data_IF_378334989031
#
_entry.id   IF_378334989031
#
_cell.length_a   1.000
_cell.length_b   1.000
_cell.length_c   1.000
_cell.angle_alpha   90.00
_cell.angle_beta   90.00
_cell.angle_gamma   90.00
#
_symmetry.space_group_name_H-M   'P 1'
#
loop_
_entity.id
_entity.type
_entity.pdbx_description
1 polymer ?
#
# COMPACT_ATOMS: atom_id res chain seq x y z
N UNK A 1 23.65 11.64 11.74
CA UNK A 1 22.93 11.16 12.66
C UNK A 1 23.30 10.37 13.83
N UNK A 2 23.81 9.69 13.48
CA UNK A 2 24.46 8.56 15.22
C UNK A 2 25.08 9.72 16.19
N UNK A 3 25.82 10.61 15.75
CA UNK A 3 26.44 11.75 16.37
C UNK A 3 24.95 12.86 16.98
N UNK A 4 24.28 13.06 16.25
CA UNK A 4 23.00 13.56 17.18
C UNK A 4 21.90 12.81 18.31
N UNK A 5 21.79 11.49 18.16
CA UNK A 5 21.51 10.56 18.80
C UNK A 5 22.04 10.26 19.85
N UNK A 6 23.29 10.17 19.62
CA UNK A 6 24.55 10.40 20.54
C UNK A 6 24.19 11.67 21.82
N UNK A 7 24.48 13.10 21.35
CA UNK A 7 24.45 13.77 21.68
C UNK A 7 22.96 14.23 22.76
N UNK A 8 21.97 13.74 22.08
CA UNK A 8 20.67 13.74 22.27
C UNK A 8 20.75 12.61 24.15
N UNK A 9 20.58 11.78 23.64
CA UNK A 9 20.78 10.38 24.82
C UNK A 9 21.47 11.31 25.75
N UNK A 10 22.99 12.05 25.36
CA UNK A 10 23.88 12.70 26.73
C UNK A 10 23.29 13.92 27.30
N UNK A 11 22.47 14.47 26.59
CA UNK A 11 21.44 15.79 27.04
C UNK A 11 20.44 15.61 27.79
N UNK A 12 19.66 14.18 27.78
CA UNK A 12 18.17 13.95 28.33
C UNK A 12 18.81 13.07 29.73
N UNK A 13 20.35 12.78 29.28
CA UNK A 13 20.81 12.32 30.48
C UNK A 13 21.43 13.69 31.51
N UNK A 14 21.97 14.09 30.72
CA UNK A 14 22.25 15.48 31.86
C UNK A 14 20.88 16.38 32.47
N UNK A 15 19.68 16.62 31.71
CA UNK A 15 18.98 17.21 32.26
C UNK A 15 17.92 15.95 33.37
N UNK A 16 18.11 14.99 33.58
CA UNK A 16 17.29 13.99 34.71
C UNK A 16 18.51 13.59 35.81
N UNK A 17 19.85 14.53 35.38
CA UNK A 17 21.02 14.01 36.97
C UNK A 17 20.53 15.11 37.61
N UNK A 18 20.19 16.39 37.82
CA UNK A 18 19.79 17.76 38.26
C UNK A 18 21.26 17.83 38.54
N UNK A 19 20.74 19.48 39.31
CA UNK A 19 22.08 19.86 39.63
C UNK A 19 22.67 19.59 40.44
N UNK A 20 24.28 19.67 40.25
CA UNK A 20 25.09 19.10 40.93
C UNK A 20 25.69 20.11 41.95
N UNK A 21 25.22 20.00 42.96
CA UNK A 21 25.20 20.87 44.54
C UNK A 21 27.06 20.66 44.95
N UNK A 22 27.85 21.18 44.78
CA UNK A 22 29.22 21.23 45.20
C UNK A 22 29.10 21.31 46.89
N UNK A 23 29.44 19.29 47.39
CA UNK A 23 29.86 19.57 48.71
C UNK A 23 30.48 21.08 49.16
N UNK A 24 31.13 21.85 49.99
CA UNK A 24 31.41 22.75 50.57
C UNK A 24 31.70 22.16 51.92
N UNK A 25 32.91 22.18 52.86
CA UNK A 25 33.26 21.47 53.76
C UNK A 25 31.99 21.76 55.50
N UNK A 26 31.86 20.59 56.08
CA UNK A 26 31.85 20.44 57.60
C UNK A 26 31.47 21.64 58.51
N UNK A 27 30.28 21.64 58.68
CA UNK A 27 29.94 22.56 59.98
C UNK A 27 29.06 21.42 60.90
N UNK A 28 29.28 21.28 62.09
CA UNK A 28 29.02 20.85 62.52
C UNK A 28 27.72 21.41 63.56
N UNK A 29 26.24 21.17 63.85
CA UNK A 29 25.86 21.31 64.38
C UNK A 29 23.98 20.42 64.58
N UNK A 30 24.22 19.89 65.95
CA UNK A 30 23.03 19.37 66.95
C UNK A 30 22.15 19.89 67.17
N UNK A 31 20.86 19.35 66.63
CA UNK A 31 19.88 19.74 67.04
C UNK A 31 18.86 18.14 66.93
N UNK A 32 18.20 17.74 67.53
CA UNK A 32 17.32 16.44 68.13
C UNK A 32 15.64 16.91 67.17
N UNK A 33 15.28 15.92 66.71
CA UNK A 33 13.41 15.39 67.11
C UNK A 33 13.10 14.64 66.02
N UNK A 34 12.98 13.51 66.95
CA UNK A 34 12.19 12.31 66.32
C UNK A 34 10.89 12.84 65.37
N UNK A 35 10.87 11.85 64.09
CA UNK A 35 9.49 11.25 63.88
C UNK A 35 9.51 9.99 62.49
N UNK A 36 8.43 9.31 62.54
CA UNK A 36 8.41 8.13 61.88
C UNK A 36 7.87 8.43 60.30
N UNK A 37 8.14 7.66 59.35
CA UNK A 37 7.58 7.07 58.20
C UNK A 37 8.61 7.38 57.00
N UNK A 38 8.58 5.98 56.54
CA UNK A 38 8.73 6.17 54.86
C UNK A 38 10.37 5.68 54.78
N UNK A 39 10.45 4.34 54.81
CA UNK A 39 12.39 3.71 54.04
C UNK A 39 11.94 4.27 52.47
N UNK A 40 11.92 5.15 52.12
CA UNK A 40 12.62 5.40 50.91
C UNK A 40 13.66 5.34 50.60
N UNK A 41 13.87 4.07 49.94
CA UNK A 41 15.50 3.50 49.27
C UNK A 41 15.69 4.56 48.17
N UNK A 42 16.61 5.39 49.43
CA UNK A 42 17.46 6.34 48.34
C UNK A 42 18.28 5.71 47.58
N UNK A 43 18.04 5.52 45.82
CA UNK A 43 18.51 4.82 45.00
C UNK A 43 19.82 5.85 45.18
N UNK A 44 21.40 4.71 45.07
CA UNK A 44 22.28 5.79 44.88
C UNK A 44 22.75 6.47 43.57
N UNK A 45 23.04 7.62 44.24
CA UNK A 45 23.09 8.59 43.00
C UNK A 45 24.47 8.13 42.04
N UNK A 46 23.74 7.26 41.16
CA UNK A 46 24.73 7.06 39.69
C UNK A 46 24.93 8.16 39.31
N UNK A 47 26.36 8.13 39.61
CA UNK A 47 27.69 9.05 38.50
C UNK A 47 27.32 9.25 37.17
N UNK A 48 27.34 10.44 36.18
CA UNK A 48 27.00 10.93 35.36
C UNK A 48 27.33 9.91 34.53
N UNK A 49 28.82 9.22 34.18
CA UNK A 49 29.28 8.08 33.73
C UNK A 49 28.35 7.23 33.28
N UNK A 50 27.97 6.35 34.51
CA UNK A 50 27.14 5.18 35.17
C UNK A 50 25.34 5.59 34.10
N UNK A 51 25.25 6.40 34.64
CA UNK A 51 23.78 6.92 34.33
C UNK A 51 23.87 6.89 32.04
N UNK A 52 25.12 7.40 31.74
CA UNK A 52 24.77 7.45 30.54
C UNK A 52 24.98 6.03 30.34
N UNK A 53 26.07 5.71 30.48
CA UNK A 53 25.74 4.02 29.81
C UNK A 53 24.95 2.90 30.36
N UNK A 54 24.31 3.27 31.16
CA UNK A 54 23.10 2.74 31.39
C UNK A 54 21.66 3.38 30.31
N UNK A 55 21.72 4.58 30.01
CA UNK A 55 20.56 5.07 28.71
C UNK A 55 21.45 4.71 27.03
N UNK A 56 22.36 4.23 27.35
CA UNK A 56 23.14 3.86 25.93
C UNK A 56 23.02 2.14 25.55
N UNK A 57 22.98 1.66 27.00
CA UNK A 57 22.66 0.59 27.03
C UNK A 57 20.96 -0.01 26.93
N UNK A 58 20.32 0.76 27.40
CA UNK A 58 19.05 1.12 26.83
C UNK A 58 18.69 1.04 25.68
N UNK A 59 18.90 1.98 25.31
CA UNK A 59 18.50 3.10 23.84
C UNK A 59 19.66 2.71 22.82
N UNK A 60 20.64 1.93 22.99
CA UNK A 60 21.18 1.94 21.93
C UNK A 60 22.21 0.56 21.53
N UNK A 61 21.47 -0.40 22.33
CA UNK A 61 21.80 -1.90 21.81
C UNK A 61 21.23 -2.07 20.50
N UNK A 62 22.28 -2.91 19.52
CA UNK A 62 21.26 -3.52 18.59
C UNK A 62 20.48 -4.63 18.75
N UNK A 63 19.50 -4.91 18.30
CA UNK A 63 18.32 -6.41 18.34
C UNK A 63 17.14 -5.75 19.52
N UNK A 64 17.51 -4.71 20.35
CA UNK A 64 16.76 -3.97 20.81
C UNK A 64 15.00 -3.74 20.18
N UNK A 65 13.77 -3.72 20.22
CA UNK A 65 12.99 -2.94 19.80
C UNK A 65 12.78 -1.61 19.94
N UNK A 66 13.85 -1.22 20.13
CA UNK A 66 14.63 0.30 20.42
C UNK A 66 14.58 1.55 19.15
N UNK A 67 14.56 2.60 19.35
CA UNK A 67 14.54 3.69 18.17
C UNK A 67 15.66 3.79 17.36
N UNK A 68 17.18 3.64 17.92
CA UNK A 68 18.11 3.18 17.21
C UNK A 68 17.82 2.34 16.32
N UNK A 69 17.72 0.84 16.82
CA UNK A 69 17.08 -0.20 15.31
C UNK A 69 15.72 0.08 14.90
N UNK A 70 14.74 1.03 15.05
CA UNK A 70 14.26 1.15 14.11
C UNK A 70 14.54 2.48 13.06
N UNK A 71 15.99 3.77 13.19
CA UNK A 71 16.78 4.14 12.28
C UNK A 71 17.35 3.52 11.61
N UNK A 72 18.53 2.51 12.19
CA UNK A 72 18.80 1.54 11.50
C UNK A 72 18.84 0.48 10.57
N UNK A 73 17.34 -0.04 10.75
CA UNK A 73 16.48 -0.72 9.99
C UNK A 73 16.08 0.27 8.41
N UNK A 74 15.90 1.49 9.03
CA UNK A 74 15.44 2.08 7.74
C UNK A 74 16.66 3.17 7.31
N UNK A 75 17.80 3.04 7.60
CA UNK A 75 18.68 2.83 6.43
C UNK A 75 19.02 1.93 6.01
N UNK A 76 19.04 0.24 6.41
CA UNK A 76 19.26 -0.75 5.83
C UNK A 76 18.14 -0.67 4.54
N UNK A 77 17.28 -0.80 4.40
CA UNK A 77 15.93 -0.66 4.00
C UNK A 77 15.92 0.60 2.82
N UNK A 78 16.61 1.92 3.22
CA UNK A 78 16.91 2.69 2.11
C UNK A 78 17.98 2.12 1.45
N UNK A 79 19.08 1.96 1.80
CA UNK A 79 20.28 1.42 1.20
C UNK A 79 19.82 0.32 0.27
N UNK A 80 18.66 -1.19 0.83
CA UNK A 80 18.55 -1.47 -0.43
C UNK A 80 17.60 -1.38 -0.90
N UNK A 81 16.90 -0.67 -1.11
CA UNK A 81 15.73 0.48 -2.06
C UNK A 81 16.91 0.94 -3.23
N UNK A 82 18.08 1.89 -2.48
CA UNK A 82 19.15 2.70 -3.64
C UNK A 82 19.75 1.46 -4.24
N UNK A 83 20.27 0.40 -4.29
CA UNK A 83 21.33 -0.76 -4.33
C UNK A 83 20.45 -1.70 -5.38
N UNK A 84 18.71 -2.51 -4.97
CA UNK A 84 18.21 -3.46 -6.61
C UNK A 84 16.77 -2.12 -6.98
N UNK A 85 16.97 -1.07 -6.66
CA UNK A 85 16.12 0.05 -7.59
C UNK A 85 17.14 0.60 -8.46
N UNK A 86 16.76 0.16 -9.54
CA UNK A 86 17.91 0.49 -10.84
C UNK A 86 17.86 2.04 -10.83
N UNK A 87 18.85 2.67 -10.27
CA UNK A 87 19.47 3.85 -10.70
C UNK A 87 20.72 4.29 -11.99
N UNK A 88 20.88 3.11 -12.63
CA UNK A 88 21.68 3.11 -13.74
C UNK A 88 20.50 3.55 -15.13
N UNK A 89 20.74 4.92 -15.74
CA UNK A 89 20.19 5.57 -16.94
C UNK A 89 20.11 4.68 -17.73
N UNK A 90 18.85 3.71 -17.78
CA UNK A 90 18.65 3.25 -18.81
C UNK A 90 17.89 3.64 -20.03
N UNK A 91 17.72 4.69 -19.89
CA UNK A 91 17.12 5.51 -20.44
C UNK A 91 17.33 6.54 -21.40
N UNK A 92 17.83 6.26 -22.75
CA UNK A 92 18.38 7.31 -23.63
C UNK A 92 17.30 7.86 -24.67
N UNK A 93 17.66 9.18 -24.84
CA UNK A 93 16.51 9.47 -25.75
C UNK A 93 17.18 9.81 -27.09
N UNK A 94 16.98 9.80 -28.66
CA UNK A 94 17.84 10.53 -29.52
C UNK A 94 16.49 11.14 -30.60
N UNK A 95 16.44 11.56 -30.37
CA UNK A 95 15.30 12.77 -30.78
C UNK A 95 14.01 11.93 -30.58
N UNK A 96 13.12 11.32 -31.89
CA UNK A 96 11.56 10.69 -31.65
C UNK A 96 12.04 9.27 -30.72
N UNK A 97 13.40 8.96 -30.55
CA UNK A 97 13.38 7.27 -30.32
C UNK A 97 13.96 7.25 -29.32
N UNK A 98 14.02 5.98 -28.29
CA UNK A 98 13.79 5.77 -26.97
C UNK A 98 14.71 4.57 -27.45
N UNK A 99 15.98 4.82 -26.23
CA UNK A 99 16.66 3.77 -26.10
C UNK A 99 16.22 2.94 -24.52
N UNK A 100 15.68 1.94 -24.51
CA UNK A 100 16.00 0.87 -23.17
C UNK A 100 16.71 -0.19 -23.36
N UNK A 101 17.53 -0.35 -22.79
CA UNK A 101 18.28 -1.52 -23.15
C UNK A 101 18.93 -1.65 -24.12
N UNK A 102 18.90 -3.03 -24.98
CA UNK A 102 18.67 -3.23 -26.60
C UNK A 102 17.46 -2.78 -27.11
N UNK A 103 16.66 -2.20 -26.09
CA UNK A 103 15.09 -1.87 -27.33
C UNK A 103 15.45 -0.63 -27.90
N UNK A 104 14.90 -0.24 -28.49
CA UNK A 104 15.04 1.16 -29.41
C UNK A 104 13.36 0.89 -30.00
N UNK A 105 12.54 2.24 -29.56
CA UNK A 105 11.39 2.58 -29.73
C UNK A 105 11.07 3.82 -30.05
N UNK A 106 10.52 4.06 -31.37
CA UNK A 106 9.93 5.04 -31.52
C UNK A 106 8.73 5.64 -31.00
N UNK A 107 8.44 6.93 -31.16
CA UNK A 107 7.12 7.32 -30.03
C UNK A 107 6.32 7.42 -31.03
N UNK A 108 6.12 7.03 -32.41
CA UNK A 108 5.54 6.80 -33.13
C UNK A 108 4.85 5.44 -32.81
N UNK A 109 5.72 4.26 -32.49
CA UNK A 109 5.21 2.90 -32.48
C UNK A 109 4.72 2.66 -31.03
N UNK A 110 5.00 3.50 -30.19
CA UNK A 110 4.70 3.48 -28.47
C UNK A 110 3.25 4.45 -28.22
N UNK A 111 2.73 4.89 -29.24
CA UNK A 111 1.31 5.72 -29.10
C UNK A 111 0.98 4.41 -30.27
N UNK A 112 1.44 4.17 -30.93
CA UNK A 112 0.82 3.11 -31.69
C UNK A 112 0.40 1.61 -30.78
N UNK A 113 1.62 1.19 -29.93
CA UNK A 113 1.08 0.21 -28.81
C UNK A 113 0.07 0.69 -27.78
N UNK A 114 0.11 2.20 -26.80
CA UNK A 114 -0.48 2.71 -26.32
C UNK A 114 -2.43 2.38 -26.83
N UNK A 115 -2.47 2.85 -28.11
CA UNK A 115 -3.34 2.80 -28.76
C UNK A 115 -3.78 1.86 -29.02
N UNK A 116 -3.67 0.59 -29.21
CA UNK A 116 -3.75 -0.96 -29.40
C UNK A 116 -4.09 -1.53 -28.21
N UNK A 117 -3.06 -1.04 -26.88
CA UNK A 117 -3.50 -1.61 -25.73
C UNK A 117 -4.94 -1.02 -25.27
N UNK A 118 -5.36 0.28 -25.58
CA UNK A 118 -6.51 0.77 -25.58
C UNK A 118 -7.85 0.14 -26.25
N UNK A 119 -7.19 0.11 -27.38
CA UNK A 119 -8.52 -0.76 -28.40
C UNK A 119 -8.51 -2.33 -28.18
N UNK A 120 -7.81 -3.04 -27.88
CA UNK A 120 -7.65 -4.35 -27.24
C UNK A 120 -8.70 -4.45 -25.82
N UNK A 121 -8.14 -3.95 -24.61
CA UNK A 121 -8.73 -3.59 -23.18
C UNK A 121 -10.31 -3.26 -23.60
N UNK A 122 -10.78 -2.29 -24.58
CA UNK A 122 -11.73 -1.65 -25.05
C UNK A 122 -12.76 -2.91 -25.26
N UNK A 123 -12.53 -3.90 -26.27
CA UNK A 123 -13.01 -5.27 -26.70
C UNK A 123 -12.87 -6.43 -26.33
N UNK A 124 -12.34 -6.57 -24.93
CA UNK A 124 -12.44 -7.25 -24.69
C UNK A 124 -13.40 -6.73 -23.25
N UNK A 125 -13.53 -5.56 -23.02
CA UNK A 125 -14.78 -5.70 -21.80
C UNK A 125 -15.88 -5.17 -22.50
N UNK A 126 -15.94 -4.87 -24.24
CA UNK A 126 -17.33 -4.92 -24.91
C UNK A 126 -17.90 -6.43 -25.05
N UNK A 127 -16.93 -6.97 -25.85
CA UNK A 127 -17.42 -8.63 -25.94
C UNK A 127 -17.16 -9.55 -24.99
N UNK A 128 -16.31 -9.68 -24.73
CA UNK A 128 -16.00 -10.55 -23.39
C UNK A 128 -16.35 -10.28 -22.38
N UNK A 129 -16.52 -9.52 -21.79
CA UNK A 129 -17.04 -9.30 -19.83
C UNK A 129 -18.49 -9.01 -20.34
N UNK A 130 -19.20 -7.51 -21.00
CA UNK A 130 -20.40 -6.89 -21.20
C UNK A 130 -21.01 -8.09 -21.93
N UNK A 131 -20.78 -9.12 -22.78
CA UNK A 131 -21.59 -9.43 -23.86
C UNK A 131 -22.34 -8.67 -24.91
N UNK A 132 -21.49 -7.32 -25.09
CA UNK A 132 -22.00 -6.20 -26.44
C UNK A 132 -21.74 -6.63 -27.74
N UNK A 133 -22.52 -6.98 -28.30
CA UNK A 133 -22.12 -7.23 -29.69
C UNK A 133 -22.72 -5.79 -30.58
N UNK A 134 -22.90 -4.94 -29.95
CA UNK A 134 -23.70 -4.27 -31.07
C UNK A 134 -23.23 -2.77 -30.57
N UNK A 135 -22.37 -2.60 -29.05
CA UNK A 135 -22.06 -1.25 -28.57
C UNK A 135 -23.04 -0.49 -28.10
N UNK A 136 -24.16 -0.93 -27.86
CA UNK A 136 -25.81 -0.03 -27.74
C UNK A 136 -25.97 -0.27 -26.50
N UNK A 137 -26.13 -1.47 -25.61
CA UNK A 137 -26.45 -2.48 -24.88
C UNK A 137 -25.85 -1.89 -23.35
N UNK A 138 -24.42 -1.63 -23.15
CA UNK A 138 -24.42 -0.73 -22.18
C UNK A 138 -24.79 0.33 -21.58
N UNK A 139 -25.09 0.15 -20.17
CA UNK A 139 -25.91 1.73 -19.64
C UNK A 139 -25.06 2.83 -19.71
N UNK A 140 -25.64 4.00 -20.17
CA UNK A 140 -24.77 5.23 -19.30
C UNK A 140 -23.92 5.21 -17.94
N UNK A 141 -23.04 4.92 -17.33
CA UNK A 141 -22.91 5.14 -16.20
C UNK A 141 -22.53 6.96 -15.76
N UNK A 142 -23.38 7.08 -14.98
CA UNK A 142 -23.46 8.46 -14.58
C UNK A 142 -22.28 8.51 -13.23
N UNK A 143 -20.97 9.14 -14.25
CA UNK A 143 -20.39 9.34 -13.27
C UNK A 143 -19.87 10.38 -12.13
N UNK A 144 -20.40 11.20 -12.73
CA UNK A 144 -20.92 12.78 -11.63
C UNK A 144 -21.98 12.34 -10.23
N UNK A 145 -22.91 11.61 -10.65
CA UNK A 145 -23.12 10.99 -9.32
C UNK A 145 -22.80 9.44 -8.66
N UNK A 146 -22.14 9.05 -9.44
CA UNK A 146 -21.49 7.63 -8.69
C UNK A 146 -21.01 8.06 -7.28
N UNK A 147 -21.11 6.99 -6.09
CA UNK A 147 -20.78 7.48 -5.23
C UNK A 147 -20.28 5.99 -4.58
N UNK A 148 -19.45 5.98 -3.76
CA UNK A 148 -18.71 4.73 -2.94
C UNK A 148 -18.46 5.23 -1.54
N UNK A 149 -18.49 4.77 -0.47
CA UNK A 149 -18.68 4.46 0.76
C UNK A 149 -17.71 3.52 1.29
N UNK A 150 -16.14 4.33 1.18
CA UNK A 150 -14.66 3.87 1.33
C UNK A 150 -14.68 3.23 3.01
N UNK A 151 -15.73 3.24 3.98
CA UNK A 151 -15.68 2.93 5.20
C UNK A 151 -16.50 1.99 5.85
N UNK A 152 -16.98 1.14 4.75
CA UNK A 152 -18.08 0.08 4.59
C UNK A 152 -17.43 -1.08 4.19
N UNK A 153 -16.17 -1.67 4.75
CA UNK A 153 -15.88 -3.24 4.70
C UNK A 153 -16.86 -4.12 5.10
N UNK A 154 -18.14 -4.27 4.50
CA UNK A 154 -18.68 -5.58 4.53
C UNK A 154 -18.33 -6.39 3.41
N UNK A 155 -18.78 -7.61 3.68
CA UNK A 155 -18.64 -8.73 2.58
C UNK A 155 -19.52 -8.38 1.78
N UNK A 156 -19.22 -8.44 0.30
CA UNK A 156 -19.87 -8.12 -1.14
C UNK A 156 -20.65 -6.47 -0.72
N UNK A 157 -19.97 -5.69 -0.07
CA UNK A 157 -20.64 -4.20 -0.41
C UNK A 157 -20.27 -3.81 -1.88
N UNK A 158 -20.49 -3.09 -2.74
CA UNK A 158 -20.26 -2.49 -4.01
C UNK A 158 -20.81 -1.04 -3.89
N UNK A 159 -20.77 -0.50 -4.76
CA UNK A 159 -21.02 1.30 -4.96
C UNK A 159 -22.09 1.28 -5.41
N UNK A 160 -22.83 0.13 -5.81
CA UNK A 160 -24.36 -0.53 -6.76
C UNK A 160 -24.74 -0.35 -5.50
N UNK A 161 -24.67 -0.97 -4.06
CA UNK A 161 -25.45 -0.79 -3.62
C UNK A 161 -25.97 0.73 -2.57
N UNK A 162 -24.65 1.50 -2.60
CA UNK A 162 -25.04 3.08 -2.42
C UNK A 162 -26.42 3.66 -2.75
N UNK A 163 -27.46 3.88 -1.68
CA UNK A 163 -28.57 4.75 -1.86
C UNK A 163 -28.41 6.08 -2.55
N UNK A 164 -27.15 6.77 -2.56
CA UNK A 164 -27.11 7.81 -3.20
C UNK A 164 -26.80 7.61 -4.32
N UNK A 165 -26.37 6.16 -4.74
CA UNK A 165 -25.95 6.00 -6.87
C UNK A 165 -27.04 5.09 -7.45
N UNK A 166 -27.84 5.87 -8.23
CA UNK A 166 -28.77 5.41 -9.11
C UNK A 166 -28.31 4.98 -10.08
N UNK A 167 -28.10 4.10 -10.85
CA UNK A 167 -28.17 3.73 -11.87
C UNK A 167 -29.44 2.92 -12.66
N UNK A 168 -29.16 3.36 -14.00
CA UNK A 168 -29.94 3.52 -15.17
C UNK A 168 -30.89 1.80 -14.89
N UNK A 169 -30.72 0.97 -14.39
CA UNK A 169 -30.41 -0.25 -14.64
C UNK A 169 -29.81 -1.16 -13.33
N UNK A 170 -30.80 -2.00 -13.52
CA UNK A 170 -30.22 -3.13 -12.06
C UNK A 170 -28.72 -3.85 -12.23
N UNK A 171 -28.06 -2.92 -11.81
CA UNK A 171 -26.14 -3.36 -11.95
C UNK A 171 -26.00 -4.75 -11.52
N UNK A 172 -26.56 -5.49 -10.15
CA UNK A 172 -26.22 -6.20 -10.32
C UNK A 172 -26.70 -7.80 -10.73
N UNK A 173 -28.34 -7.70 -11.44
CA UNK A 173 -28.84 -8.69 -12.70
C UNK A 173 -28.43 -8.07 -14.08
N UNK A 174 -27.46 -6.76 -14.45
CA UNK A 174 -27.29 -6.71 -15.82
C UNK A 174 -27.05 -8.24 -16.51
N UNK A 175 -25.53 -8.65 -16.40
CA UNK A 175 -25.17 -9.52 -16.86
C UNK A 175 -26.03 -11.31 -16.84
N UNK A 176 -26.98 -11.12 -15.87
CA UNK A 176 -27.31 -12.40 -16.11
C UNK A 176 -28.70 -12.46 -16.88
N UNK A 177 -29.06 -11.47 -16.89
CA UNK A 177 -30.23 -10.82 -17.77
C UNK A 177 -29.84 -11.17 -18.91
N UNK A 178 -28.33 -10.58 -19.58
CA UNK A 178 -28.11 -10.58 -20.88
C UNK A 178 -27.23 -11.96 -21.34
N UNK A 179 -26.92 -12.61 -19.99
CA UNK A 179 -26.70 -14.17 -20.51
C UNK A 179 -27.95 -15.02 -20.58
N UNK A 180 -29.27 -14.49 -19.95
CA UNK A 180 -30.87 -14.89 -20.45
C UNK A 180 -31.13 -14.79 -21.35
N UNK A 181 -30.71 -13.54 -21.99
CA UNK A 181 -31.08 -12.81 -24.03
C UNK A 181 -30.59 -13.72 -24.76
N UNK A 182 -29.26 -13.87 -24.58
CA UNK A 182 -28.60 -14.47 -26.17
C UNK A 182 -28.22 -15.91 -25.49
N UNK A 183 -28.63 -16.84 -26.43
CA UNK A 183 -28.59 -18.42 -26.67
C UNK A 183 -27.11 -18.52 -26.74
N UNK A 184 -26.51 -18.18 -28.10
CA UNK A 184 -24.84 -18.24 -27.83
C UNK A 184 -24.00 -18.00 -26.82
N UNK A 185 -24.05 -16.64 -25.98
CA UNK A 185 -23.76 -16.59 -24.58
C UNK A 185 -24.47 -17.37 -23.54
N UNK A 186 -25.56 -18.25 -23.44
CA UNK A 186 -26.15 -19.05 -22.69
C UNK A 186 -25.44 -20.26 -22.99
N UNK A 187 -25.08 -21.00 -23.86
CA UNK A 187 -24.60 -21.88 -24.29
C UNK A 187 -23.19 -22.29 -23.87
N UNK A 188 -22.36 -20.66 -23.37
CA UNK A 188 -21.13 -20.79 -22.45
C UNK A 188 -20.83 -20.80 -20.99
N UNK A 189 -22.55 -20.74 -20.46
CA UNK A 189 -22.24 -20.73 -19.12
C UNK A 189 -23.61 -21.62 -18.65
N UNK A 190 -24.23 -22.36 -19.48
CA UNK A 190 -25.48 -23.65 -19.39
C UNK A 190 -25.16 -24.32 -20.02
N UNK A 191 -25.42 -25.80 -19.27
CA UNK A 191 -25.33 -27.15 -19.62
C UNK A 191 -26.32 -27.57 -21.05
N UNK A 192 -26.05 -28.10 -21.83
CA UNK A 192 -27.03 -28.42 -22.96
C UNK A 192 -27.87 -29.91 -22.48
N UNK A 193 -29.45 -29.29 -21.68
CA UNK A 193 -29.84 -30.78 -21.70
C UNK A 193 -30.09 -30.58 -20.26
N UNK A 194 -29.77 -30.29 -19.55
CA UNK A 194 -29.69 -30.06 -17.81
C UNK A 194 -30.37 -29.23 -17.23
N UNK A 195 -31.37 -28.39 -17.45
CA UNK A 195 -31.58 -27.16 -17.24
C UNK A 195 -30.90 -26.10 -16.60
N UNK A 196 -31.59 -24.91 -15.98
CA UNK A 196 -30.48 -23.87 -15.47
C UNK A 196 -29.25 -24.19 -14.51
N UNK A 197 -28.65 -24.72 -14.83
CA UNK A 197 -27.75 -25.90 -14.21
C UNK A 197 -25.97 -24.80 -14.85
N UNK A 198 -25.67 -23.99 -13.87
CA UNK A 198 -24.13 -23.31 -14.50
C UNK A 198 -23.09 -24.28 -14.82
N UNK A 199 -22.45 -24.52 -15.90
CA UNK A 199 -21.10 -25.01 -16.21
C UNK A 199 -20.28 -24.29 -15.72
N UNK A 200 -19.10 -24.88 -14.84
CA UNK A 200 -18.48 -24.42 -13.97
C UNK A 200 -16.77 -24.17 -14.94
N UNK A 201 -16.59 -24.64 -16.30
CA UNK A 201 -15.55 -24.47 -17.21
C UNK A 201 -15.91 -23.04 -18.13
N UNK A 202 -17.53 -23.02 -17.93
CA UNK A 202 -17.97 -21.26 -18.93
C UNK A 202 -17.81 -20.19 -17.69
N UNK A 203 -17.87 -20.46 -16.54
CA UNK A 203 -17.50 -19.42 -15.30
C UNK A 203 -15.98 -18.95 -15.07
N UNK A 204 -15.07 -20.55 -15.32
CA UNK A 204 -13.84 -20.63 -15.28
C UNK A 204 -13.03 -19.40 -15.96
N UNK A 205 -13.43 -19.88 -17.35
CA UNK A 205 -13.25 -19.43 -18.50
C UNK A 205 -13.52 -17.88 -18.49
N UNK A 206 -14.60 -17.36 -18.25
CA UNK A 206 -15.37 -16.01 -18.09
C UNK A 206 -14.17 -15.42 -16.82
N UNK A 207 -14.09 -16.13 -15.22
CA UNK A 207 -13.16 -15.29 -14.94
C UNK A 207 -11.96 -15.40 -15.52
N UNK A 208 -11.00 -16.37 -15.85
CA UNK A 208 -9.89 -16.06 -16.64
C UNK A 208 -9.67 -14.98 -17.33
N UNK A 209 -11.23 -14.27 -18.06
CA UNK A 209 -10.91 -13.25 -19.04
C UNK A 209 -11.00 -11.85 -17.63
N UNK A 210 -11.64 -11.94 -17.20
CA UNK A 210 -11.80 -10.51 -15.60
C UNK A 210 -10.21 -10.87 -15.70
N UNK A 211 -9.44 -11.70 -15.32
CA UNK A 211 -7.87 -11.19 -14.77
C UNK A 211 -6.96 -10.54 -15.93
N UNK A 212 -7.37 -11.29 -17.13
CA UNK A 212 -6.46 -11.00 -18.72
C UNK A 212 -6.42 -9.05 -18.52
N UNK A 213 -8.39 -9.11 -18.47
CA UNK A 213 -8.74 -7.38 -18.36
C UNK A 213 -7.86 -6.82 -18.03
N UNK A 214 -8.33 -6.96 -16.42
CA UNK A 214 -7.45 -6.40 -15.18
C UNK A 214 -6.33 -5.98 -15.22
N UNK A 215 -5.60 -7.14 -15.96
CA UNK A 215 -3.52 -6.96 -16.14
C UNK A 215 -3.76 -5.75 -17.23
N UNK A 216 -4.31 -6.20 -18.70
CA UNK A 216 -4.52 -5.20 -19.35
C UNK A 216 -4.66 -3.84 -19.07
N UNK A 217 -5.76 -3.58 -18.23
CA UNK A 217 -6.22 -2.47 -17.31
C UNK A 217 -4.96 -1.71 -16.72
N UNK A 218 -4.21 -1.94 -15.57
CA UNK A 218 -3.23 -1.88 -14.71
C UNK A 218 -1.87 -1.29 -15.38
N UNK A 219 -1.97 -1.93 -16.56
CA UNK A 219 -0.41 -1.76 -17.54
C UNK A 219 -1.11 -0.16 -18.13
N UNK A 220 -2.06 -0.17 -18.84
CA UNK A 220 -2.87 0.64 -19.48
C UNK A 220 -2.45 2.21 -18.10
N UNK A 221 -3.46 1.92 -17.11
CA UNK A 221 -3.75 3.20 -16.20
C UNK A 221 -2.11 3.90 -15.74
N UNK A 222 -1.21 2.61 -15.57
CA UNK A 222 0.63 2.92 -15.27
C UNK A 222 1.00 3.36 -16.43
N UNK A 223 0.94 3.25 -17.66
CA UNK A 223 1.29 4.04 -18.48
C UNK A 223 0.82 5.59 -19.26
N UNK A 224 -0.38 5.66 -19.00
CA UNK A 224 -1.34 6.69 -19.07
C UNK A 224 -1.38 7.75 -18.05
N UNK A 225 -1.74 7.08 -16.95
CA UNK A 225 -2.01 8.11 -15.60
C UNK A 225 -0.69 8.42 -14.40
N UNK A 226 0.33 7.92 -14.82
CA UNK A 226 1.80 8.81 -14.81
C UNK A 226 2.14 7.76 -13.12
N UNK A 227 1.24 7.32 -12.65
CA UNK A 227 0.83 6.51 -11.22
C UNK A 227 2.14 5.90 -11.11
N UNK A 228 3.71 6.25 -11.00
CA UNK A 228 4.60 5.43 -10.28
C UNK A 228 4.46 4.93 -9.22
N UNK A 229 5.09 3.64 -9.06
CA UNK A 229 5.20 2.72 -7.95
C UNK A 229 5.02 2.69 -6.23
N UNK A 230 4.79 4.01 -5.75
CA UNK A 230 4.72 4.84 -4.63
C UNK A 230 2.85 4.82 -3.71
N UNK A 231 2.31 3.97 -4.15
CA UNK A 231 0.80 4.05 -3.99
C UNK A 231 0.25 2.33 -4.10
N UNK A 232 0.90 1.83 -4.10
CA UNK A 232 0.75 0.09 -4.22
C UNK A 232 0.32 -0.56 -2.79
N UNK A 233 -0.24 0.32 -1.73
CA UNK A 233 -0.37 -0.95 -0.86
C UNK A 233 -1.83 -1.06 -0.64
N UNK A 234 -2.93 -0.98 -1.81
CA UNK A 234 -4.59 -2.06 -2.11
C UNK A 234 -4.01 -2.97 -3.09
N UNK A 235 -3.18 -3.27 -3.91
CA UNK A 235 -2.87 -4.60 -4.57
C UNK A 235 -2.30 -5.63 -3.68
N UNK A 236 -1.14 -5.75 -3.17
CA UNK A 236 -0.84 -6.81 -2.22
C UNK A 236 -2.06 -7.23 -0.62
N UNK A 237 -2.44 -6.36 -0.80
CA UNK A 237 -3.54 -7.06 0.06
C UNK A 237 -4.75 -7.73 -0.41
N UNK A 238 -4.99 -7.64 -1.41
CA UNK A 238 -5.50 -8.83 -2.17
C UNK A 238 -5.34 -10.22 -2.62
N UNK A 239 -3.97 -10.28 -2.53
CA UNK A 239 -3.16 -11.50 -2.86
C UNK A 239 -2.79 -12.53 -1.43
N UNK A 240 -3.00 -11.58 -0.76
CA UNK A 240 -2.38 -12.38 1.00
C UNK A 240 -3.62 -12.84 1.54
N UNK A 241 -4.84 -12.77 0.92
CA UNK A 241 -6.00 -14.12 1.16
C UNK A 241 -6.37 -14.81 0.83
N UNK A 242 -5.33 -15.86 0.56
CA UNK A 242 -5.67 -17.36 0.19
C UNK A 242 -4.96 -18.19 1.14
#
# INVERSE_FOLDING_TARGET
MIKIARFVVVQQALELAGPFESDGPDSDSDSDSDSDSGIDTARPRKGCLQFVAEMMDRFMVRGSHGAMQWMLDLRTYGLKIHYNTTSTGNVDWIGDQILYKDMQFGMAEFRSMVHGLVAETRRMLMEDLLFDKQGKDVPAVPWHTLRDNPADNRPGWSFLQDQRSQLPVNGQMLLFDRVGQDEATQARFIRPGTGMIADRKGIEGYMSRVVEYREKLLVLMHITGGLTDRRAPVLVEMELKK
#
